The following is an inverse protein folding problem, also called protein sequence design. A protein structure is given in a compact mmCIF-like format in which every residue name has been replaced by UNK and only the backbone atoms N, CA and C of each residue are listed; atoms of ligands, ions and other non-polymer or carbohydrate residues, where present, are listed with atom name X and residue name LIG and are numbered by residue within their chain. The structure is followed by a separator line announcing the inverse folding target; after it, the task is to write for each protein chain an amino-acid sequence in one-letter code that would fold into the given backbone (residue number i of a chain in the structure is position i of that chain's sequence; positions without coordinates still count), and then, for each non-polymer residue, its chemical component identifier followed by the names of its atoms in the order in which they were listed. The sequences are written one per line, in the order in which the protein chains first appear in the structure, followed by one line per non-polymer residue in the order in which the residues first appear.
data_IF_970581893504
#
_entry.id   IF_970581893504
#
_cell.length_a   1.000
_cell.length_b   1.000
_cell.length_c   1.000
_cell.angle_alpha   90.00
_cell.angle_beta   90.00
_cell.angle_gamma   90.00
#
_symmetry.space_group_name_H-M   'P 1'
#
loop_
_entity.id
_entity.type
_entity.pdbx_description
1 polymer ?
#
# COMPACT_ATOMS: atom_id res chain seq x y z
N UNK A 1 -7.18 5.01 -13.08
CA UNK A 1 -8.24 5.41 -12.72
C UNK A 1 -8.22 5.37 -10.99
N UNK A 2 -8.26 6.00 -9.97
CA UNK A 2 -8.41 5.56 -8.84
C UNK A 2 -10.27 4.62 -8.21
N UNK A 3 -9.94 4.15 -7.59
CA UNK A 3 -11.20 3.24 -7.25
C UNK A 3 -11.11 2.94 -6.15
N UNK A 4 -12.11 3.55 -5.35
CA UNK A 4 -12.12 3.50 -3.90
C UNK A 4 -12.94 1.75 -3.62
N UNK A 5 -13.10 1.03 -2.43
CA UNK A 5 -13.23 0.57 -1.75
C UNK A 5 -13.79 0.69 -0.28
N UNK A 6 -15.24 1.26 -0.62
CA UNK A 6 -15.27 1.72 1.09
C UNK A 6 -16.01 0.62 1.72
N UNK A 7 -15.63 0.17 3.24
CA UNK A 7 -15.76 -0.66 4.45
C UNK A 7 -16.09 0.14 5.39
N UNK A 8 -17.26 0.81 5.75
CA UNK A 8 -17.80 1.33 7.03
C UNK A 8 -16.64 2.85 7.09
N UNK A 9 -16.20 2.68 8.59
CA UNK A 9 -14.64 3.62 8.69
C UNK A 9 -13.20 3.55 8.02
N UNK A 10 -13.20 2.70 7.10
CA UNK A 10 -12.18 2.08 6.87
C UNK A 10 -12.48 2.25 5.05
N UNK A 11 -11.23 2.16 4.24
CA UNK A 11 -11.56 2.41 2.93
C UNK A 11 -9.81 1.73 2.27
N UNK A 12 -9.88 1.18 1.01
CA UNK A 12 -8.81 0.95 0.62
C UNK A 12 -8.56 1.64 -1.01
N UNK A 13 -7.82 1.42 -1.42
CA UNK A 13 -7.83 2.63 -3.13
C UNK A 13 -7.33 1.90 -4.30
N UNK A 14 -7.56 1.41 -5.07
CA UNK A 14 -6.74 0.49 -5.94
C UNK A 14 -7.01 1.55 -7.63
N UNK A 15 -5.44 1.41 -8.41
CA UNK A 15 -5.24 1.87 -9.50
C UNK A 15 -6.10 0.78 -10.94
N UNK A 16 -7.34 1.19 -11.53
CA UNK A 16 -7.85 0.25 -12.33
C UNK A 16 -7.94 1.00 -13.87
N UNK A 17 -8.42 0.19 -15.31
CA UNK A 17 -8.48 0.96 -16.56
C UNK A 17 -9.46 1.44 -16.18
N UNK A 18 -9.36 2.78 -17.27
CA UNK A 18 -10.15 3.80 -17.15
C UNK A 18 -12.24 3.28 -17.55
N UNK A 19 -12.19 2.02 -18.38
CA UNK A 19 -13.35 1.64 -18.44
C UNK A 19 -14.04 1.15 -17.59
N UNK A 20 -13.62 0.68 -16.07
CA UNK A 20 -13.80 0.38 -15.41
C UNK A 20 -15.15 1.50 -14.78
N UNK A 21 -14.87 2.82 -15.26
CA UNK A 21 -15.73 4.07 -14.93
C UNK A 21 -17.33 3.52 -15.78
N UNK A 22 -17.46 3.25 -16.18
CA UNK A 22 -19.18 2.93 -16.80
C UNK A 22 -19.46 1.83 -15.62
N UNK A 23 -19.01 0.73 -14.60
CA UNK A 23 -19.69 -0.53 -14.17
C UNK A 23 -19.96 1.11 -12.92
N UNK A 24 -19.04 1.84 -12.43
CA UNK A 24 -19.06 2.65 -11.05
C UNK A 24 -20.57 3.64 -10.63
N UNK A 25 -20.62 3.69 -9.39
CA UNK A 25 -20.66 2.94 -8.47
C UNK A 25 -21.54 1.39 -8.36
N UNK A 26 -20.67 0.60 -7.49
CA UNK A 26 -21.60 -1.32 -7.27
C UNK A 26 -21.16 -1.03 -6.18
N UNK A 27 -21.86 -2.34 -5.48
CA UNK A 27 -22.05 -2.71 -3.90
C UNK A 27 -21.55 -4.20 -4.49
N UNK A 28 -20.89 -4.54 -3.48
CA UNK A 28 -20.32 -5.88 -3.66
C UNK A 28 -19.86 -6.48 -2.40
N UNK A 29 -19.16 -8.01 -2.18
CA UNK A 29 -18.44 -8.71 -1.22
C UNK A 29 -17.57 -8.64 -0.84
N UNK A 30 -16.61 -8.12 -0.34
CA UNK A 30 -14.78 -8.27 -0.10
C UNK A 30 -14.56 -9.68 0.91
N UNK A 31 -14.32 -10.22 0.14
CA UNK A 31 -13.65 -12.05 0.63
C UNK A 31 -12.14 -11.71 1.14
N UNK A 32 -11.62 -12.17 1.86
CA UNK A 32 -10.29 -12.60 2.38
C UNK A 32 -10.44 -14.20 2.51
N UNK A 33 -9.07 -14.25 1.77
CA UNK A 33 -8.57 -15.71 1.54
C UNK A 33 -7.32 -15.40 1.33
N UNK A 34 -6.87 -16.47 2.02
CA UNK A 34 -5.09 -16.26 2.62
C UNK A 34 -4.96 -15.05 2.25
N UNK A 35 -3.95 -14.72 1.52
CA UNK A 35 -3.34 -12.87 1.77
C UNK A 35 -3.10 -12.56 0.05
N UNK A 36 -4.34 -13.03 0.07
CA UNK A 36 -5.44 -12.00 -0.98
C UNK A 36 -7.25 -11.31 -0.48
N UNK A 37 -7.48 -10.05 -0.81
CA UNK A 37 -8.72 -9.67 -1.01
C UNK A 37 -9.06 -9.94 -2.18
N UNK A 38 -10.17 -10.16 -2.32
CA UNK A 38 -11.01 -9.80 -3.92
C UNK A 38 -12.46 -9.77 -3.82
N UNK A 39 -12.83 -9.28 -4.47
CA UNK A 39 -14.84 -8.75 -4.93
C UNK A 39 -15.17 -9.03 -6.40
N UNK A 40 -16.29 -9.59 -6.35
CA UNK A 40 -17.34 -9.36 -7.09
C UNK A 40 -17.22 -7.85 -8.31
N UNK A 41 -17.26 -8.40 -9.61
CA UNK A 41 -17.46 -7.10 -9.95
C UNK A 41 -18.81 -6.72 -11.39
N UNK A 42 -19.77 -6.02 -11.72
CA UNK A 42 -19.95 -6.18 -13.05
C UNK A 42 -19.01 -5.64 -14.34
N UNK A 43 -17.74 -5.74 -14.06
CA UNK A 43 -16.87 -5.11 -15.32
C UNK A 43 -16.14 -6.86 -16.04
N UNK A 44 -16.39 -6.67 -17.39
CA UNK A 44 -16.21 -7.57 -17.78
C UNK A 44 -14.52 -7.77 -18.78
N UNK A 45 -13.27 -7.87 -18.23
CA UNK A 45 -12.63 -7.70 -19.18
C UNK A 45 -12.66 -8.78 -20.31
N UNK A 46 -12.51 -8.10 -21.79
CA UNK A 46 -11.84 -8.88 -22.50
C UNK A 46 -10.40 -9.45 -22.64
N UNK A 47 -10.36 -11.23 -22.45
CA UNK A 47 -8.80 -11.68 -22.20
C UNK A 47 -8.20 -11.79 -23.56
N UNK A 48 -8.82 -11.62 -24.46
CA UNK A 48 -8.27 -12.30 -26.16
C UNK A 48 -7.21 -10.90 -26.13
N UNK A 49 -6.25 -11.83 -26.28
CA UNK A 49 -4.82 -11.27 -26.17
C UNK A 49 -3.95 -10.65 -25.31
N UNK A 50 -4.22 -11.03 -24.37
CA UNK A 50 -4.30 -10.66 -22.63
C UNK A 50 -3.65 -11.89 -22.74
N UNK A 51 -2.13 -11.56 -21.86
CA UNK A 51 -1.56 -12.76 -21.36
C UNK A 51 -1.86 -13.23 -19.74
N UNK A 52 -2.61 -14.17 -19.33
CA UNK A 52 -3.08 -14.05 -17.98
C UNK A 52 -2.05 -15.38 -17.50
N UNK A 53 -1.46 -15.13 -15.84
CA UNK A 53 -0.54 -15.19 -15.35
C UNK A 53 -0.76 -16.52 -14.34
N UNK A 54 -0.45 -17.84 -13.32
CA UNK A 54 -0.66 -17.82 -12.62
C UNK A 54 0.82 -18.03 -11.46
N UNK A 55 1.65 -16.84 -11.12
CA UNK A 55 2.33 -15.76 -10.77
C UNK A 55 2.05 -14.77 -10.55
N UNK A 56 1.90 -14.21 -9.20
CA UNK A 56 1.32 -12.84 -9.33
C UNK A 56 2.09 -11.98 -8.50
N UNK A 57 2.38 -10.69 -8.87
CA UNK A 57 3.48 -9.59 -7.61
C UNK A 57 2.23 -8.85 -6.65
N UNK A 58 3.06 -8.95 -5.52
CA UNK A 58 2.03 -8.51 -3.93
C UNK A 58 2.15 -6.66 -4.74
N UNK A 59 0.80 -6.45 -4.00
CA UNK A 59 0.37 -4.74 -4.62
C UNK A 59 0.16 -4.77 -6.36
N UNK A 60 -0.21 -5.86 -6.80
CA UNK A 60 -0.76 -5.55 -7.96
C UNK A 60 -2.35 -5.97 -7.95
N UNK A 61 -2.77 -5.59 -9.09
CA UNK A 61 -4.25 -5.61 -9.14
C UNK A 61 -4.91 -6.41 -9.79
N UNK A 62 -5.71 -7.92 -9.88
CA UNK A 62 -5.59 -8.93 -10.99
C UNK A 62 -6.85 -9.12 -11.28
N UNK A 63 -7.71 -9.23 -12.91
CA UNK A 63 -9.03 -9.83 -12.71
C UNK A 63 -9.26 -11.59 -12.89
N UNK A 64 -9.48 -11.66 -12.13
CA UNK A 64 -9.68 -13.31 -11.86
C UNK A 64 -11.46 -13.52 -12.71
N UNK A 65 -11.18 -14.13 -14.26
CA UNK A 65 -11.94 -14.21 -14.84
C UNK A 65 -13.38 -15.59 -14.16
N UNK A 66 -13.19 -16.64 -13.76
CA UNK A 66 -14.24 -17.04 -13.59
C UNK A 66 -15.43 -16.78 -12.01
N UNK A 67 -14.82 -15.90 -11.42
CA UNK A 67 -15.39 -15.03 -10.30
C UNK A 67 -16.14 -13.75 -10.85
N UNK A 68 -15.42 -13.42 -12.28
CA UNK A 68 -15.70 -11.78 -12.38
C UNK A 68 -15.05 -10.83 -11.08
N UNK A 69 -14.09 -11.22 -11.11
CA UNK A 69 -13.83 -10.50 -9.62
C UNK A 69 -12.22 -9.94 -9.69
N UNK A 70 -12.37 -8.99 -9.07
CA UNK A 70 -10.74 -8.19 -8.87
C UNK A 70 -10.18 -8.49 -7.59
N UNK A 71 -9.10 -9.30 -7.95
CA UNK A 71 -7.84 -9.64 -6.87
C UNK A 71 -6.81 -8.90 -6.21
N UNK A 72 -6.11 -8.73 -5.66
CA UNK A 72 -5.08 -7.72 -4.38
C UNK A 72 -4.55 -9.05 -3.74
N UNK A 73 -3.34 -9.44 -4.18
CA UNK A 73 -2.12 -9.68 -3.70
C UNK A 73 -1.42 -9.42 -2.60
N UNK A 74 -1.32 -9.48 -1.40
CA UNK A 74 -0.79 -8.64 -0.37
C UNK A 74 0.30 -9.46 0.30
N UNK A 75 0.36 -10.56 0.39
CA UNK A 75 1.70 -11.93 1.07
C UNK A 75 2.09 -12.90 -0.35
N UNK A 76 2.11 -14.00 0.48
CA UNK A 76 2.62 -15.24 -0.60
C UNK A 76 2.19 -16.00 -1.39
N UNK A 77 1.05 -16.02 -1.23
CA UNK A 77 -0.24 -16.83 -1.86
C UNK A 77 -0.49 -16.65 -3.41
N UNK A 78 -0.48 -17.38 -4.53
CA UNK A 78 -0.39 -17.51 -5.68
C UNK A 78 -1.78 -17.54 -5.83
N UNK A 79 -2.81 -17.27 -6.80
CA UNK A 79 -3.90 -17.07 -7.21
C UNK A 79 -4.74 -18.72 -7.56
N UNK A 80 -5.96 -18.89 -7.22
CA UNK A 80 -6.30 -20.19 -7.36
C UNK A 80 -6.64 -20.65 -8.57
N UNK A 81 -6.83 -19.85 -9.91
CA UNK A 81 -6.08 -20.06 -11.61
C UNK A 81 -5.60 -19.50 -12.00
N UNK A 82 -5.83 -19.34 -13.11
CA UNK A 82 -4.94 -18.23 -14.24
C UNK A 82 -5.81 -16.57 -13.98
N UNK A 83 -5.11 -15.69 -13.75
CA UNK A 83 -5.73 -14.15 -13.28
C UNK A 83 -5.22 -13.20 -14.79
N UNK A 84 -5.46 -11.78 -14.69
CA UNK A 84 -5.26 -10.99 -15.91
C UNK A 84 -4.63 -9.59 -14.93
N UNK A 85 -3.03 -9.40 -15.21
CA UNK A 85 -3.05 -8.03 -14.54
C UNK A 85 -4.05 -6.88 -14.84
N UNK A 86 -4.65 -6.13 -14.04
CA UNK A 86 -5.28 -4.59 -14.47
C UNK A 86 -5.37 -3.76 -13.83
N UNK A 87 -3.96 -3.43 -12.50
CA UNK A 87 -3.57 -2.45 -12.18
C UNK A 87 -2.97 -2.41 -11.17
N UNK A 88 -2.96 -1.53 -10.02
CA UNK A 88 -2.24 -1.49 -8.83
C UNK A 88 -3.09 -1.28 -7.78
N UNK A 89 -2.81 -1.86 -6.33
CA UNK A 89 -3.11 -0.91 -4.73
C UNK A 89 -2.25 -0.50 -4.70
N UNK A 90 -2.81 1.01 -4.14
CA UNK A 90 -2.29 2.31 -3.31
C UNK A 90 -2.23 2.44 -2.26
N UNK A 91 -1.06 2.28 -1.91
CA UNK A 91 -0.51 2.37 -0.57
C UNK A 91 0.12 0.41 0.65
N UNK A 92 0.25 1.08 1.57
CA UNK A 92 1.08 -0.09 2.50
C UNK A 92 0.62 -1.77 2.21
N UNK A 93 1.01 -2.75 1.75
CA UNK A 93 0.08 -3.65 1.96
C UNK A 93 -0.17 -4.47 3.71
N UNK A 94 0.95 -3.94 4.33
CA UNK A 94 0.36 -4.54 5.77
C UNK A 94 -0.79 -4.20 6.00
N UNK A 95 -1.44 -2.87 5.88
CA UNK A 95 -2.88 -2.17 5.60
C UNK A 95 -4.11 -3.67 5.17
N UNK A 96 -3.97 -4.11 4.06
CA UNK A 96 -4.82 -5.11 3.78
C UNK A 96 -4.84 -6.04 4.71
N UNK A 97 -4.07 -6.60 5.42
CA UNK A 97 -4.44 -7.67 6.52
C UNK A 97 -5.61 -7.53 7.53
N UNK A 98 -5.93 -6.12 7.78
CA UNK A 98 -6.62 -5.78 8.64
C UNK A 98 -8.37 -6.19 8.07
N UNK A 99 -8.19 -5.75 6.91
CA UNK A 99 -9.59 -5.95 6.29
C UNK A 99 -10.47 -7.25 6.20
N UNK A 100 -11.32 -7.29 6.60
CA UNK A 100 -12.41 -9.00 6.67
C UNK A 100 -13.35 -8.99 5.84
N UNK A 101 -14.04 -10.31 5.52
CA UNK A 101 -14.77 -10.40 4.63
C UNK A 101 -16.08 -9.50 4.74
N UNK A 102 -16.81 -9.23 4.08
CA UNK A 102 -18.10 -8.15 4.52
C UNK A 102 -18.38 -7.77 3.23
N UNK A 103 -19.54 -6.53 3.49
CA UNK A 103 -19.80 -5.34 2.38
C UNK A 103 -18.86 -4.37 2.32
N UNK A 104 -19.04 -4.04 0.72
CA UNK A 104 -17.55 -3.25 0.16
C UNK A 104 -19.19 -2.32 -0.95
N UNK A 105 -18.58 -0.93 -0.76
CA UNK A 105 -18.75 -0.13 -1.71
C UNK A 105 -17.95 0.02 -2.48
N UNK A 106 -18.12 0.38 -4.19
CA UNK A 106 -17.14 0.33 -5.05
C UNK A 106 -17.45 1.37 -5.85
N UNK A 107 -16.32 2.56 -5.52
CA UNK A 107 -17.01 4.00 -6.26
C UNK A 107 -15.72 4.67 -6.73
N UNK A 108 -15.49 5.78 -7.64
CA UNK A 108 -14.53 6.46 -7.85
C UNK A 108 -13.74 7.67 -6.81
N UNK A 109 -12.74 6.89 -6.63
CA UNK A 109 -12.03 7.49 -5.56
C UNK A 109 -11.85 9.32 -5.90
N UNK A 110 -11.76 10.21 -5.07
CA UNK A 110 -11.40 11.54 -4.97
C UNK A 110 -10.56 12.09 -4.00
N UNK A 111 -9.58 12.87 -4.45
CA UNK A 111 -8.41 13.25 -3.44
C UNK A 111 -9.06 14.28 -2.78
N UNK A 112 -8.97 14.05 -0.99
CA UNK A 112 -9.48 14.63 -0.25
C UNK A 112 -8.84 16.20 -0.50
N UNK A 113 -9.39 17.40 -0.44
CA UNK A 113 -9.06 19.09 -0.63
C UNK A 113 -7.77 19.19 0.21
N UNK A 114 -7.85 18.70 1.71
CA UNK A 114 -7.01 19.52 2.64
C UNK A 114 -5.71 18.79 2.65
N UNK A 115 -5.35 17.44 2.12
CA UNK A 115 -4.16 16.60 1.97
C UNK A 115 -3.77 16.25 0.75
N UNK A 116 -4.21 17.83 -0.40
CA UNK A 116 -4.02 18.03 -1.80
C UNK A 116 -2.22 18.34 -1.93
N UNK A 117 -1.89 19.01 -1.09
CA UNK A 117 -0.23 19.67 -0.85
C UNK A 117 0.09 18.41 -0.48
N UNK A 118 0.28 17.58 0.45
CA UNK A 118 1.01 16.61 0.75
C UNK A 118 1.09 15.47 -0.46
N UNK A 119 -0.16 15.16 -1.52
CA UNK A 119 -0.45 14.37 -2.65
C UNK A 119 0.29 15.06 -3.66
N UNK A 120 -0.03 16.19 -4.20
CA UNK A 120 1.06 17.11 -5.26
C UNK A 120 2.99 16.91 -4.95
N UNK A 121 3.06 17.06 -3.89
CA UNK A 121 4.73 16.61 -3.56
C UNK A 121 5.06 15.25 -3.62
N UNK A 122 4.51 14.27 -3.37
CA UNK A 122 4.43 12.75 -3.41
C UNK A 122 3.94 12.23 -4.76
N UNK A 123 3.54 13.18 -5.29
CA UNK A 123 3.03 13.27 -7.16
C UNK A 123 4.16 13.04 -7.83
N UNK A 124 4.70 14.45 -7.64
CA UNK A 124 6.16 14.99 -8.37
C UNK A 124 7.25 14.06 -8.15
N UNK A 125 7.01 13.36 -6.84
CA UNK A 125 8.71 12.16 -6.49
C UNK A 125 8.06 10.92 -7.46
N UNK A 126 7.37 10.81 -7.87
CA UNK A 126 6.48 9.82 -8.63
C UNK A 126 5.96 8.36 -8.26
N UNK A 127 5.40 9.33 -7.39
CA UNK A 127 4.24 8.03 -6.17
C UNK A 127 2.79 8.13 -6.87
N UNK A 128 2.28 7.18 -7.23
CA UNK A 128 0.84 6.41 -6.86
C UNK A 128 0.48 7.49 -5.52
N UNK A 129 -0.82 7.46 -5.85
CA UNK A 129 -1.20 8.51 -4.28
C UNK A 129 -2.57 8.13 -4.05
N UNK A 130 -2.95 8.19 -2.81
CA UNK A 130 -4.62 7.89 -2.59
C UNK A 130 -4.42 8.84 -1.11
N UNK A 131 -6.11 9.07 -1.19
CA UNK A 131 -6.49 9.28 0.16
C UNK A 131 -7.59 8.89 1.15
N UNK A 132 -7.23 7.36 1.31
CA UNK A 132 -8.23 6.24 1.66
C UNK A 132 -9.05 6.56 3.05
N UNK A 133 -9.98 6.52 3.54
CA UNK A 133 -10.11 6.34 5.26
C UNK A 133 -9.54 5.39 6.01
N UNK A 134 -8.93 5.60 7.08
CA UNK A 134 -8.72 4.98 8.02
C UNK A 134 -9.18 5.47 9.55
N UNK A 135 -10.38 4.13 9.50
CA UNK A 135 -11.06 4.55 11.39
C UNK A 135 -11.56 5.93 11.59
N UNK A 136 -11.88 5.85 9.90
CA UNK A 136 -12.70 7.56 10.04
C UNK A 136 -11.55 9.03 9.46
N UNK A 137 -11.03 8.78 9.66
CA UNK A 137 -9.87 9.80 8.86
C UNK A 137 -9.51 9.33 7.83
N UNK A 138 -9.87 10.65 7.00
CA UNK A 138 -8.61 10.61 5.49
C UNK A 138 -7.02 10.72 5.78
N UNK A 139 -6.27 9.62 5.56
CA UNK A 139 -4.98 9.92 5.10
C UNK A 139 -4.45 9.47 3.96
N UNK A 140 -3.01 9.82 4.12
CA UNK A 140 -2.43 9.95 2.65
C UNK A 140 -2.25 8.80 2.52
N UNK A 141 -2.12 7.68 1.27
CA UNK A 141 -1.04 6.22 1.18
C UNK A 141 -0.64 6.75 -0.53
N UNK A 142 0.74 6.21 -0.12
CA UNK A 142 1.57 6.24 -1.24
C UNK A 142 2.34 5.00 -1.74
N UNK A 143 2.42 5.23 -2.90
CA UNK A 143 3.07 3.62 -3.61
C UNK A 143 4.02 3.89 -4.74
N UNK A 144 4.93 3.25 -4.64
CA UNK A 144 5.85 3.09 -6.07
C UNK A 144 7.01 2.07 -6.08
N UNK A 145 7.60 1.93 -7.21
CA UNK A 145 8.50 0.93 -7.84
C UNK A 145 9.75 1.14 -7.72
N UNK A 146 10.39 1.23 -7.54
CA UNK A 146 11.96 1.96 -7.35
C UNK A 146 12.90 1.33 -7.11
N UNK A 147 14.28 1.13 -7.54
CA UNK A 147 15.26 -0.20 -7.39
C UNK A 147 15.03 -1.82 -7.11
N UNK A 148 13.99 -1.86 -7.96
CA UNK A 148 13.73 -3.29 -7.42
C UNK A 148 12.66 -3.70 -6.59
N UNK A 149 12.18 -2.92 -6.13
CA UNK A 149 11.28 -3.23 -4.59
C UNK A 149 10.07 -2.15 -4.51
N UNK A 150 9.15 -2.68 -4.14
CA UNK A 150 7.84 -1.66 -3.89
C UNK A 150 7.93 -1.06 -2.65
N UNK A 151 8.10 0.31 -2.59
CA UNK A 151 7.79 1.30 -1.67
C UNK A 151 6.24 1.49 -1.02
N UNK A 152 6.37 1.64 -0.38
CA UNK A 152 4.88 2.45 0.61
C UNK A 152 4.81 2.44 1.49
N UNK A 153 4.11 3.91 1.96
CA UNK A 153 4.04 3.99 3.35
C UNK A 153 2.52 4.92 3.31
N UNK A 154 1.79 5.42 4.50
CA UNK A 154 0.82 6.26 4.63
C UNK A 154 1.72 7.83 5.54
N UNK A 155 0.88 8.54 5.19
CA UNK A 155 1.34 10.48 5.74
C UNK A 155 -0.37 10.88 6.53
N UNK A 156 -0.39 10.69 7.83
CA UNK A 156 -1.56 10.95 8.87
C UNK A 156 -0.76 12.34 9.05
N UNK A 157 -1.92 13.85 8.49
CA UNK A 157 -2.02 15.00 8.58
C UNK A 157 -2.26 15.46 10.14
N UNK A 158 -1.81 15.83 10.72
CA UNK A 158 -2.50 16.47 12.01
C UNK A 158 -2.41 17.81 12.45
N UNK A 159 -2.54 18.63 13.74
CA UNK A 159 -2.41 19.87 13.58
C UNK A 159 -0.77 20.53 13.77
N UNK A 160 -0.11 19.75 13.76
CA UNK A 160 1.53 19.70 14.57
C UNK A 160 2.23 19.25 13.83
N UNK A 161 1.98 18.66 12.65
CA UNK A 161 2.83 18.28 11.30
C UNK A 161 2.36 16.91 10.92
N UNK A 162 3.08 16.39 10.13
CA UNK A 162 2.97 15.25 9.82
C UNK A 162 3.77 13.71 10.04
N UNK A 163 3.08 12.76 10.25
CA UNK A 163 3.60 11.37 10.85
C UNK A 163 3.59 10.42 9.66
N UNK A 164 4.68 9.83 9.00
CA UNK A 164 5.20 9.12 7.88
C UNK A 164 5.44 7.60 8.54
N UNK A 165 4.74 6.89 8.02
CA UNK A 165 4.89 5.22 8.25
C UNK A 165 4.81 4.02 6.95
N UNK A 166 5.60 4.03 6.81
CA UNK A 166 5.92 2.50 5.76
C UNK A 166 5.16 1.16 5.55
N UNK A 167 5.18 0.87 4.93
CA UNK A 167 4.85 -1.14 4.79
C UNK A 167 6.09 -1.32 5.72
N UNK A 168 5.30 -2.81 6.21
CA UNK A 168 6.26 -2.95 6.94
C UNK A 168 7.30 -4.46 6.23
N UNK A 169 8.16 -4.55 7.27
CA UNK A 169 9.59 -5.09 6.70
C UNK A 169 8.99 -7.22 7.51
N UNK A 170 9.06 -7.09 8.65
CA UNK A 170 8.32 -8.18 9.46
C UNK A 170 8.06 -8.14 10.69
N UNK A 171 7.54 -9.07 11.55
CA UNK A 171 6.97 -8.76 13.00
C UNK A 171 8.54 -9.15 14.12
N UNK A 172 8.67 -8.23 14.53
CA UNK A 172 9.87 -8.25 15.68
C UNK A 172 9.43 -9.04 16.75
N UNK A 173 10.65 -10.14 17.24
CA UNK A 173 10.60 -11.03 18.01
C UNK A 173 11.78 -10.47 19.12
N UNK A 174 11.58 -10.92 20.67
CA UNK A 174 12.43 -10.32 21.64
C UNK A 174 13.41 -11.47 21.79
N UNK A 175 13.55 -12.41 20.73
CA UNK A 175 14.59 -13.05 21.18
C UNK A 175 15.85 -12.26 20.69
N UNK A 176 16.91 -13.07 20.70
CA UNK A 176 18.35 -12.13 20.75
C UNK A 176 18.57 -11.88 19.42
N UNK A 177 18.50 -13.10 18.06
CA UNK A 177 18.30 -12.53 16.77
C UNK A 177 17.50 -11.47 16.27
N UNK A 178 16.10 -11.03 16.64
CA UNK A 178 15.36 -9.87 16.61
C UNK A 178 15.91 -8.53 17.39
N UNK A 179 16.24 -8.78 18.68
CA UNK A 179 16.68 -7.63 19.11
C UNK A 179 18.21 -6.92 18.15
N UNK A 180 19.06 -8.03 18.05
CA UNK A 180 20.54 -7.66 17.40
C UNK A 180 19.90 -6.98 16.21
N UNK A 181 19.03 -7.39 15.25
CA UNK A 181 18.78 -6.74 13.95
C UNK A 181 18.02 -5.32 14.53
N UNK A 182 17.35 -5.76 15.40
CA UNK A 182 16.76 -3.90 15.71
C UNK A 182 17.84 -2.83 15.74
N UNK A 183 18.90 -3.46 17.05
CA UNK A 183 20.20 -2.40 17.21
C UNK A 183 20.88 -2.24 15.38
N UNK A 184 21.55 -3.08 15.04
CA UNK A 184 21.80 -2.95 13.68
C UNK A 184 21.21 -2.06 13.00
N UNK A 185 20.16 -2.07 12.47
CA UNK A 185 19.20 -1.19 11.94
C UNK A 185 18.94 0.46 12.33
N UNK A 186 18.50 0.08 13.24
CA UNK A 186 18.31 1.47 14.07
C UNK A 186 19.98 2.59 14.17
N UNK A 187 21.03 1.95 14.36
CA UNK A 187 22.50 2.61 14.35
C UNK A 187 22.76 2.88 12.67
N UNK A 188 22.31 1.73 11.95
CA UNK A 188 22.53 2.08 10.20
C UNK A 188 21.56 3.34 9.73
N UNK A 189 20.06 3.38 10.34
CA UNK A 189 19.20 4.25 9.84
C UNK A 189 19.64 5.79 10.12
N UNK A 190 20.23 5.58 11.75
CA UNK A 190 20.30 7.02 11.91
C UNK A 190 22.12 7.61 11.29
N UNK A 191 22.86 6.69 10.79
CA UNK A 191 23.82 6.96 10.15
C UNK A 191 23.54 7.96 8.68
N UNK A 192 22.28 7.44 7.76
CA UNK A 192 22.26 7.95 6.70
C UNK A 192 20.85 9.19 6.85
N UNK A 193 20.07 9.42 7.89
CA UNK A 193 19.32 10.24 7.76
C UNK A 193 18.58 11.11 9.64
N UNK A 194 18.10 11.93 9.87
CA UNK A 194 18.05 12.47 11.12
C UNK A 194 16.67 12.78 11.06
N UNK A 195 16.05 12.39 9.59
CA UNK A 195 14.44 12.63 9.69
C UNK A 195 13.80 11.23 9.64
N UNK A 196 14.08 10.45 9.07
CA UNK A 196 13.69 8.82 8.99
C UNK A 196 14.53 8.11 10.08
N UNK A 197 13.18 7.35 10.90
CA UNK A 197 13.80 6.20 12.24
C UNK A 197 13.04 4.95 11.88
N UNK A 198 13.88 3.86 12.42
CA UNK A 198 13.73 2.26 12.31
C UNK A 198 12.49 2.14 13.70
N UNK A 199 11.84 1.55 13.52
CA UNK A 199 10.74 1.97 14.54
C UNK A 199 9.94 0.56 14.20
N UNK A 200 9.12 0.90 15.20
CA UNK A 200 7.74 -0.47 15.52
C UNK A 200 6.53 -0.05 15.44
N UNK A 201 5.43 -0.23 14.38
CA UNK A 201 3.86 0.00 14.33
C UNK A 201 3.20 -0.54 15.63
N UNK A 202 2.13 -0.13 15.95
CA UNK A 202 1.22 -0.76 16.85
C UNK A 202 0.91 -2.13 16.95
N UNK A 203 0.89 -2.60 16.03
CA UNK A 203 1.11 -3.98 15.83
C UNK A 203 2.30 -5.07 15.89
N UNK A 204 3.43 -4.72 16.66
CA UNK A 204 4.88 -4.97 16.37
C UNK A 204 5.25 -5.40 15.29
N UNK A 205 5.47 -5.04 14.34
CA UNK A 205 5.86 -5.20 12.71
C UNK A 205 7.25 -4.07 13.06
N UNK A 206 8.49 -4.13 12.61
CA UNK A 206 9.20 -3.08 12.07
C UNK A 206 9.00 -2.11 10.37
N UNK A 207 9.00 -0.97 10.93
CA UNK A 207 8.97 -0.10 9.80
C UNK A 207 9.76 0.80 9.53
N UNK A 208 10.12 1.97 8.79
CA UNK A 208 10.41 3.39 8.69
C UNK A 208 9.26 4.28 8.96
N UNK A 209 9.73 5.28 9.89
CA UNK A 209 8.68 6.28 10.34
C UNK A 209 9.34 7.49 9.99
N UNK A 210 8.73 8.68 10.28
CA UNK A 210 9.31 10.04 10.29
C UNK A 210 8.33 10.82 10.51
N UNK A 211 8.41 12.19 11.58
CA UNK A 211 8.31 13.26 12.13
C UNK A 211 8.77 14.38 11.24
N UNK A 212 7.25 14.66 10.47
CA UNK A 212 7.44 15.66 9.21
C UNK A 212 7.02 16.72 9.94
N UNK A 213 7.30 18.64 10.20
CA UNK A 213 7.02 19.37 10.56
C UNK A 213 6.06 20.01 9.70
N UNK A 214 6.13 20.35 8.59
CA UNK A 214 5.56 20.79 7.48
C UNK A 214 5.61 20.08 6.18
N UNK A 215 4.90 20.49 4.77
CA UNK A 215 5.27 19.77 3.44
C UNK A 215 6.38 20.00 2.78
N UNK A 216 7.30 21.54 3.21
CA UNK A 216 8.51 21.90 2.92
C UNK A 216 9.47 21.08 3.27
N UNK A 217 9.39 20.14 4.07
CA UNK A 217 10.69 19.27 4.35
C UNK A 217 10.02 17.88 3.39
N UNK A 218 8.88 17.16 3.50
CA UNK A 218 8.36 16.47 3.43
C UNK A 218 9.04 15.81 2.05
N UNK A 219 9.66 16.05 0.83
CA UNK A 219 9.94 15.87 0.04
C UNK A 219 11.85 15.18 0.50
N UNK A 220 11.78 15.91 1.35
CA UNK A 220 13.33 15.58 2.32
C UNK A 220 13.34 14.40 2.96
N UNK A 221 12.42 13.79 3.42
CA UNK A 221 12.02 12.80 4.33
C UNK A 221 11.68 11.34 3.65
N UNK A 222 10.60 11.68 2.71
CA UNK A 222 10.33 10.94 1.44
C UNK A 222 11.79 10.10 0.62
N UNK A 223 12.43 11.14 0.41
CA UNK A 223 14.15 10.67 -0.75
C UNK A 223 14.78 10.19 0.25
N UNK A 224 15.30 10.77 1.78
CA UNK A 224 15.69 9.52 2.47
C UNK A 224 14.94 8.15 2.80
N UNK A 225 13.84 8.19 3.11
CA UNK A 225 13.06 7.06 3.41
C UNK A 225 13.25 5.96 2.09
N UNK A 226 12.99 6.17 1.16
CA UNK A 226 13.76 5.34 -0.13
C UNK A 226 14.43 5.02 -0.13
N UNK A 227 15.83 6.12 -0.09
CA UNK A 227 17.15 5.03 -0.16
C UNK A 227 17.40 3.75 1.11
N UNK A 228 16.50 4.45 2.56
CA UNK A 228 17.10 3.50 3.36
C UNK A 228 16.12 2.39 3.02
N UNK A 229 14.82 1.84 3.06
CA UNK A 229 14.24 1.22 2.78
C UNK A 229 14.60 0.04 1.49
N UNK A 230 15.23 0.74 0.20
CA UNK A 230 15.66 -0.25 -0.84
C UNK A 230 17.35 -0.66 0.41
N UNK A 231 17.55 -0.08 0.70
CA UNK A 231 18.99 -0.71 1.89
C UNK A 231 18.44 -1.94 2.41
N UNK A 232 17.38 -1.28 3.25
CA UNK A 232 17.36 -2.45 4.30
C UNK A 232 16.32 -3.79 3.82
N UNK A 233 15.02 -3.28 2.48
CA UNK A 233 15.03 -4.44 1.93
C UNK A 233 16.29 -5.49 1.44
N UNK A 234 17.43 -4.82 0.77
CA UNK A 234 18.58 -5.54 0.03
C UNK A 234 19.20 -6.62 1.39
N UNK A 235 19.56 -5.70 2.82
CA UNK A 235 20.39 -6.92 3.23
C UNK A 235 19.68 -7.71 4.31
N UNK A 236 18.03 -7.76 4.31
CA UNK A 236 16.73 -8.62 4.10
C UNK A 236 16.42 -9.83 3.64
N UNK A 237 16.90 -9.19 1.84
CA UNK A 237 17.37 -10.15 0.98
C UNK A 237 18.09 -11.40 0.49
N UNK A 238 19.40 -10.42 0.51
CA UNK A 238 20.31 -11.16 0.36
C UNK A 238 21.52 -12.25 1.49
N UNK A 239 19.90 -12.90 2.43
CA UNK A 239 20.59 -13.41 3.38
C UNK A 239 20.19 -15.15 3.29
#
# INVERSE_FOLDING_TARGET
MLVELGLGSDSLVIDLPEDVLNVLPFKSELIRWKEELYFTTPYILKTEGVVGTSYVIPGKVYYWPPGKAFCIFYGFSEPYSEVFLVGDYVGPLSTLRRFKTGEVEVFKHVVTDDLKDVVEVLSRLGYSTATPLDNGVRVVVASKYAGGVRIAFSVIKEEYGMYLESDTFYEYSMDFEGIKSVYRFKSKVKSFSNLVRFDLTEDNYLCLTSVIKDVSSLERAVNDLERIYQFIFKELTIA
#
